data_IF_110654031754
#
_entry.id   IF_110654031754
#
_cell.length_a   1.000
_cell.length_b   1.000
_cell.length_c   1.000
_cell.angle_alpha   90.00
_cell.angle_beta   90.00
_cell.angle_gamma   90.00
#
_symmetry.space_group_name_H-M   'P 1'
#
loop_
_entity.id
_entity.type
_entity.pdbx_description
1 polymer ?
#
# COMPACT_ATOMS: atom_id res chain seq x y z
N UNK A 1 -5.21 -18.73 20.39
CA UNK A 1 -5.19 -17.61 19.37
C UNK A 1 -5.23 -18.62 18.15
N UNK A 2 -6.02 -18.48 17.11
CA UNK A 2 -6.51 -19.48 16.52
C UNK A 2 -5.38 -19.25 14.93
N UNK A 3 -4.34 -19.89 14.46
CA UNK A 3 -3.13 -19.56 13.69
C UNK A 3 -3.55 -19.69 12.21
N UNK A 4 -4.72 -18.62 11.95
CA UNK A 4 -5.04 -19.00 10.26
C UNK A 4 -5.79 -20.46 9.81
N UNK A 5 -6.28 -20.86 10.35
CA UNK A 5 -7.06 -22.34 9.92
C UNK A 5 -7.96 -22.24 8.82
N UNK A 6 -7.60 -23.31 7.62
CA UNK A 6 -8.05 -23.24 6.79
C UNK A 6 -9.60 -24.01 7.03
N UNK A 7 -10.80 -23.26 6.97
CA UNK A 7 -12.33 -24.31 7.34
C UNK A 7 -12.48 -24.49 6.13
N UNK A 8 -13.29 -25.42 5.83
CA UNK A 8 -14.09 -26.11 4.87
C UNK A 8 -15.92 -25.90 5.26
N UNK A 9 -16.13 -24.80 5.00
CA UNK A 9 -18.01 -24.53 5.66
C UNK A 9 -18.88 -25.00 3.96
N UNK A 10 -19.85 -25.49 3.84
CA UNK A 10 -20.92 -25.50 2.66
C UNK A 10 -21.20 -24.65 3.15
N UNK A 11 -21.32 -23.36 1.83
CA UNK A 11 -22.70 -22.20 1.82
C UNK A 11 -23.15 -22.49 0.58
N UNK A 12 -24.54 -23.12 0.35
CA UNK A 12 -25.75 -22.78 -0.94
C UNK A 12 -24.98 -23.41 -2.17
N UNK A 13 -25.87 -24.52 -2.29
CA UNK A 13 -25.80 -25.27 -3.94
C UNK A 13 -24.63 -26.04 -4.65
N UNK A 14 -23.24 -24.71 -4.60
CA UNK A 14 -22.10 -25.55 -4.29
C UNK A 14 -21.10 -25.87 -4.00
N UNK A 15 -20.60 -27.16 -3.34
CA UNK A 15 -20.31 -28.09 -2.84
C UNK A 15 -18.89 -28.12 -3.41
N UNK A 16 -18.16 -27.63 -1.77
CA UNK A 16 -16.76 -27.65 -1.55
C UNK A 16 -15.63 -26.71 -2.37
N UNK A 17 -16.38 -25.38 -1.11
CA UNK A 17 -15.28 -24.16 -1.13
C UNK A 17 -14.27 -24.30 0.15
N UNK A 18 -13.58 -23.50 0.13
CA UNK A 18 -12.22 -23.51 1.13
C UNK A 18 -12.27 -21.83 1.84
N UNK A 19 -12.86 -22.17 2.79
CA UNK A 19 -12.76 -20.29 3.93
C UNK A 19 -11.77 -20.15 4.79
N UNK A 20 -11.58 -19.04 4.79
CA UNK A 20 -10.40 -18.82 6.11
C UNK A 20 -11.16 -17.95 7.31
N UNK A 21 -11.15 -18.28 8.26
CA UNK A 21 -11.86 -17.73 9.63
C UNK A 21 -11.39 -16.33 9.91
N UNK A 22 -10.04 -16.40 9.54
CA UNK A 22 -9.12 -14.68 9.63
C UNK A 22 -8.77 -14.22 8.39
N UNK A 23 -8.32 -13.16 8.35
CA UNK A 23 -7.55 -12.94 7.00
C UNK A 23 -6.39 -11.86 7.53
N UNK A 24 -5.34 -12.49 8.62
CA UNK A 24 -3.95 -11.72 8.81
C UNK A 24 -3.15 -11.61 7.99
N UNK A 25 -3.29 -12.91 6.66
CA UNK A 25 -2.33 -12.58 5.94
C UNK A 25 -2.54 -11.42 4.41
N UNK A 26 -3.80 -10.71 4.25
CA UNK A 26 -3.60 -10.07 3.92
C UNK A 26 -4.17 -10.48 2.28
N UNK A 27 -4.73 -11.60 2.25
CA UNK A 27 -5.46 -12.22 0.83
C UNK A 27 -4.31 -13.18 0.22
N UNK A 28 -2.98 -12.94 0.98
CA UNK A 28 -1.89 -13.65 0.19
C UNK A 28 -0.69 -14.00 1.00
N UNK A 29 -0.39 -15.96 0.57
CA UNK A 29 -0.15 -16.71 1.09
C UNK A 29 1.03 -17.43 0.00
N UNK A 30 2.25 -17.02 0.57
CA UNK A 30 3.45 -18.01 -0.42
C UNK A 30 3.37 -16.92 -1.25
N UNK A 31 3.28 -15.72 -1.37
CA UNK A 31 3.00 -14.85 -2.75
C UNK A 31 2.11 -15.25 -4.18
N UNK A 32 0.95 -16.13 -3.35
CA UNK A 32 -0.13 -16.31 -4.38
C UNK A 32 -1.58 -15.98 -3.40
N UNK A 33 -2.52 -15.26 -4.47
CA UNK A 33 -3.23 -15.15 -3.94
C UNK A 33 -4.04 -16.10 -3.28
N UNK A 34 -5.00 -16.08 -2.11
CA UNK A 34 -5.71 -17.18 -1.39
C UNK A 34 -7.28 -17.35 -1.19
N UNK A 35 -7.88 -16.75 -2.08
CA UNK A 35 -9.15 -16.57 -2.34
C UNK A 35 -9.92 -15.55 -1.07
N UNK A 36 -8.74 -14.98 -0.21
CA UNK A 36 -9.27 -13.78 1.21
C UNK A 36 -9.17 -12.41 0.14
N UNK A 37 -10.36 -11.04 0.49
CA UNK A 37 -9.71 -9.92 0.24
C UNK A 37 -8.26 -9.85 -0.02
N UNK A 38 -7.66 -8.80 -0.73
CA UNK A 38 -5.96 -8.54 -0.63
C UNK A 38 -6.27 -7.47 0.22
N UNK A 39 -5.50 -7.75 1.04
CA UNK A 39 -5.48 -5.56 1.92
C UNK A 39 -3.72 -5.93 1.80
N UNK A 40 -3.87 -4.34 1.23
CA UNK A 40 -2.36 -4.10 1.33
C UNK A 40 -2.19 -2.34 2.27
N UNK A 41 -1.58 -1.93 2.71
CA UNK A 41 -1.14 -0.84 3.79
C UNK A 41 -0.22 -0.33 3.10
N UNK A 42 -0.12 1.02 2.95
CA UNK A 42 1.04 2.12 2.19
C UNK A 42 1.28 2.92 2.95
N UNK A 43 2.31 3.07 3.62
CA UNK A 43 3.29 4.60 4.46
C UNK A 43 3.77 5.61 3.32
N UNK A 44 3.05 6.56 3.31
CA UNK A 44 3.78 7.56 2.91
C UNK A 44 4.53 8.78 3.30
N UNK A 45 6.08 8.88 3.00
CA UNK A 45 6.52 10.12 3.53
C UNK A 45 5.82 11.25 3.66
N UNK A 46 5.95 12.16 4.62
CA UNK A 46 5.94 13.88 4.29
C UNK A 46 6.23 13.97 3.14
N UNK A 47 5.78 15.27 2.71
CA UNK A 47 6.05 15.80 1.38
C UNK A 47 7.56 16.45 1.99
N UNK A 48 8.32 16.20 0.88
CA UNK A 48 9.49 16.60 1.39
C UNK A 48 10.29 18.67 1.56
N UNK A 49 9.29 18.91 1.00
CA UNK A 49 9.81 20.41 1.22
C UNK A 49 8.64 21.38 1.97
N UNK A 50 8.91 22.11 2.90
CA UNK A 50 8.25 22.55 4.01
C UNK A 50 8.51 24.15 3.83
N UNK A 51 7.63 24.73 4.50
CA UNK A 51 7.58 26.13 4.94
C UNK A 51 8.74 26.45 5.41
N UNK A 52 8.80 25.86 6.52
CA UNK A 52 10.33 26.26 7.14
C UNK A 52 11.21 25.03 6.94
N UNK A 53 12.17 26.08 5.80
CA UNK A 53 13.35 24.86 4.94
C UNK A 53 14.05 24.42 5.88
N UNK A 54 14.39 23.18 5.25
CA UNK A 54 15.60 22.33 6.26
C UNK A 54 16.74 22.57 5.48
N UNK A 55 18.01 22.74 6.30
CA UNK A 55 19.08 22.74 5.66
C UNK A 55 19.63 21.52 4.48
N UNK A 56 20.38 22.67 3.57
CA UNK A 56 20.90 21.81 2.66
C UNK A 56 22.47 22.41 1.94
N UNK A 57 22.35 22.09 0.71
CA UNK A 57 23.84 22.71 0.29
C UNK A 57 23.23 23.09 -1.55
N UNK A 58 23.88 24.09 -1.38
CA UNK A 58 23.81 24.37 -3.09
C UNK A 58 24.95 23.60 -3.73
N UNK A 59 24.65 23.27 -4.75
CA UNK A 59 25.47 22.42 -6.00
C UNK A 59 26.34 23.17 -6.75
N UNK A 60 26.45 24.02 -7.05
CA UNK A 60 27.32 24.69 -7.36
C UNK A 60 28.19 25.73 -6.87
N UNK A 61 27.55 25.78 -5.66
CA UNK A 61 29.12 26.49 -5.09
C UNK A 61 29.51 26.27 -3.51
N UNK A 62 28.57 24.83 -3.48
CA UNK A 62 29.05 23.35 -1.98
C UNK A 62 28.86 24.28 -0.94
N UNK A 63 28.12 25.84 -1.14
CA UNK A 63 27.58 25.98 0.47
C UNK A 63 26.97 25.77 1.16
N UNK A 64 26.41 26.43 2.49
CA UNK A 64 25.57 25.79 2.86
C UNK A 64 24.07 26.75 2.32
N UNK A 65 23.35 26.37 2.18
CA UNK A 65 21.76 26.74 2.00
C UNK A 65 20.54 26.41 1.76
N UNK A 66 19.52 27.13 2.16
CA UNK A 66 17.86 26.50 2.83
C UNK A 66 17.33 25.85 1.04
N UNK A 67 16.35 24.75 1.54
CA UNK A 67 15.85 24.01 0.89
C UNK A 67 14.63 24.87 0.17
N UNK A 68 14.55 24.25 -1.19
CA UNK A 68 13.81 25.49 -1.69
C UNK A 68 12.54 24.82 -1.52
N UNK A 69 11.31 25.57 -1.49
CA UNK A 69 10.07 25.52 -1.75
C UNK A 69 9.19 24.97 -2.78
N UNK A 70 8.67 24.17 -2.74
CA UNK A 70 8.48 23.87 -4.58
C UNK A 70 6.92 23.68 -4.67
N UNK A 71 6.09 22.86 -3.44
CA UNK A 71 4.53 23.00 -2.97
C UNK A 71 4.12 23.24 -1.66
N UNK A 72 2.79 24.02 -1.60
CA UNK A 72 2.00 24.43 -0.80
C UNK A 72 1.62 23.19 0.28
N UNK A 73 1.15 22.07 -0.46
CA UNK A 73 0.17 21.31 0.51
C UNK A 73 0.82 20.51 1.61
N UNK A 74 -0.14 20.43 2.74
CA UNK A 74 0.21 20.28 3.87
C UNK A 74 0.68 18.48 4.03
N UNK A 75 -0.84 17.54 2.99
CA UNK A 75 -1.46 16.14 3.19
C UNK A 75 -1.18 15.79 1.97
N UNK A 76 -0.72 14.66 1.58
CA UNK A 76 -0.43 13.80 0.25
C UNK A 76 -1.18 12.42 0.35
N UNK A 77 -1.37 12.24 1.55
CA UNK A 77 -2.30 10.75 1.96
C UNK A 77 -3.38 10.56 1.55
N UNK A 78 -4.62 11.22 1.21
CA UNK A 78 -5.83 11.04 0.37
C UNK A 78 -5.40 10.85 -0.85
N UNK A 79 -4.69 11.54 -1.38
CA UNK A 79 -4.60 11.55 -3.70
C UNK A 79 -3.40 10.40 -3.72
N UNK A 80 -2.64 10.32 -2.60
CA UNK A 80 -2.12 9.15 -2.94
C UNK A 80 -2.38 7.44 -2.57
N UNK A 81 -3.79 7.77 -1.81
CA UNK A 81 -4.76 6.52 -1.69
C UNK A 81 -4.97 5.91 -2.99
N UNK A 82 -5.61 6.78 -3.77
CA UNK A 82 -5.87 6.68 -5.24
C UNK A 82 -4.84 5.97 -6.04
N UNK A 83 -3.61 6.56 -6.16
CA UNK A 83 -2.43 6.08 -6.54
C UNK A 83 -2.39 4.86 -5.98
N UNK A 84 -2.21 4.64 -5.27
CA UNK A 84 -2.24 2.91 -4.46
C UNK A 84 -3.07 2.60 -4.93
N UNK A 85 -4.08 2.68 -4.85
CA UNK A 85 -5.35 2.23 -5.67
C UNK A 85 -4.86 1.45 -7.36
N UNK A 86 -4.92 2.53 -7.64
CA UNK A 86 -4.63 2.44 -9.68
C UNK A 86 -3.83 1.36 -10.17
N UNK A 87 -2.35 1.67 -9.00
CA UNK A 87 -0.95 0.69 -9.16
C UNK A 87 -1.59 -0.67 -8.55
N UNK A 88 -1.94 -1.06 -7.14
CA UNK A 88 -2.36 -2.23 -7.37
C UNK A 88 -3.37 -2.85 -8.30
N UNK A 89 -4.28 -2.53 -8.87
CA UNK A 89 -5.61 -3.05 -9.92
C UNK A 89 -4.57 -3.35 -11.04
N UNK A 90 -3.35 -2.19 -11.30
CA UNK A 90 -2.57 -2.54 -12.38
C UNK A 90 -2.13 -3.69 -12.28
N UNK A 91 -1.35 -3.77 -11.31
CA UNK A 91 -0.37 -5.64 -10.82
C UNK A 91 -1.42 -6.86 -10.78
N UNK A 92 -2.23 -6.23 -10.49
CA UNK A 92 -3.19 -7.33 -10.50
C UNK A 92 -4.05 -7.63 -11.70
N UNK A 93 -4.31 -6.59 -12.70
CA UNK A 93 -4.45 -6.60 -13.69
C UNK A 93 -3.79 -7.84 -14.83
N UNK A 94 -2.31 -7.32 -14.73
CA UNK A 94 -1.24 -8.08 -14.65
C UNK A 94 -0.96 -9.47 -14.84
N UNK A 95 -1.27 -9.74 -13.40
CA UNK A 95 -0.86 -10.78 -13.25
C UNK A 95 -2.29 -11.94 -13.57
N UNK A 96 -3.11 -11.50 -14.18
CA UNK A 96 -4.38 -12.06 -14.53
C UNK A 96 -4.54 -12.60 -15.66
N UNK A 97 -3.46 -12.09 -16.94
CA UNK A 97 -3.11 -12.36 -18.36
C UNK A 97 -1.84 -12.94 -18.63
#
# INVERSE_FOLDING_TARGET
PDRGSMDSRFHGNDKDMYFRKTNRAGGIEGGVTNGMPIIVRVYHKPISTLYKPLQTVDIKTKQSADATVERSDICVVPRAGVVSEAMLSFVLAREMV
#
